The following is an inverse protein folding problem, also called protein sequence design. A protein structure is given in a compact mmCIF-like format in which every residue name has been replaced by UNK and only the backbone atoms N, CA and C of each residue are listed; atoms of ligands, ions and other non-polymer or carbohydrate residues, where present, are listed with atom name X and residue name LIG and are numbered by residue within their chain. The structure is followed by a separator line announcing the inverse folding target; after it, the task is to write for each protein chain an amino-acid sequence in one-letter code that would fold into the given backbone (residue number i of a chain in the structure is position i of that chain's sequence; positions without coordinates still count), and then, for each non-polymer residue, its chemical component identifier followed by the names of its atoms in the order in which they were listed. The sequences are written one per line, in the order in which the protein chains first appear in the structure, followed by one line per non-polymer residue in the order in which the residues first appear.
data_IF_759801656257
#
_entry.id   IF_759801656257
#
_cell.length_a   1.000
_cell.length_b   1.000
_cell.length_c   1.000
_cell.angle_alpha   90.00
_cell.angle_beta   90.00
_cell.angle_gamma   90.00
#
_symmetry.space_group_name_H-M   'P 1'
#
loop_
_entity.id
_entity.type
_entity.pdbx_description
1 polymer ?
#
# COMPACT_ATOMS: atom_id res chain seq x y z
N UNK A 1 -22.32 -22.87 58.86
CA UNK A 1 -21.20 -23.64 58.16
C UNK A 1 -21.50 -23.64 56.39
N UNK A 2 -21.04 -22.60 55.35
CA UNK A 2 -21.45 -22.72 54.12
C UNK A 2 -20.43 -22.04 53.77
N UNK A 3 -20.08 -23.37 52.24
CA UNK A 3 -18.80 -22.95 51.81
C UNK A 3 -18.88 -22.86 50.78
N UNK A 4 -18.66 -21.58 50.12
CA UNK A 4 -18.58 -20.69 49.14
C UNK A 4 -17.79 -21.31 48.28
N UNK A 5 -17.96 -22.18 46.94
CA UNK A 5 -17.07 -22.96 45.94
C UNK A 5 -16.78 -21.69 44.54
N UNK A 6 -15.69 -20.65 44.70
CA UNK A 6 -15.31 -20.08 43.77
C UNK A 6 -15.33 -20.65 42.52
N UNK A 7 -15.85 -20.38 41.36
CA UNK A 7 -15.71 -20.74 40.14
C UNK A 7 -15.51 -20.06 39.10
N UNK A 8 -13.80 -20.50 39.16
CA UNK A 8 -13.55 -19.12 38.41
C UNK A 8 -13.63 -19.42 36.80
N UNK A 9 -13.87 -18.42 36.25
CA UNK A 9 -14.30 -18.64 34.82
C UNK A 9 -12.66 -18.38 34.18
N UNK A 10 -12.20 -19.43 33.23
CA UNK A 10 -11.23 -18.77 32.53
C UNK A 10 -11.40 -18.59 31.22
N UNK A 11 -11.64 -17.36 31.13
CA UNK A 11 -11.36 -16.31 30.25
C UNK A 11 -10.53 -16.57 29.03
N UNK A 12 -10.60 -17.42 27.71
CA UNK A 12 -9.68 -18.18 26.86
C UNK A 12 -9.57 -16.61 26.25
N UNK A 13 -8.44 -16.14 26.34
CA UNK A 13 -7.94 -14.81 25.41
C UNK A 13 -7.26 -15.65 24.08
N UNK A 14 -7.60 -15.86 23.34
CA UNK A 14 -7.83 -15.84 22.09
C UNK A 14 -6.43 -14.99 21.51
N UNK A 15 -5.57 -15.01 21.88
CA UNK A 15 -3.95 -14.25 21.52
C UNK A 15 -4.12 -14.43 19.65
N UNK A 16 -5.19 -13.88 19.00
CA UNK A 16 -4.47 -13.84 17.48
C UNK A 16 -3.44 -13.05 17.18
N UNK A 17 -2.48 -13.93 16.90
CA UNK A 17 -0.98 -13.38 16.49
C UNK A 17 -1.39 -13.08 15.33
N UNK A 18 -1.57 -11.74 15.06
CA UNK A 18 -1.45 -10.51 14.08
C UNK A 18 0.14 -10.82 13.83
N UNK A 19 0.68 -11.48 12.66
CA UNK A 19 1.60 -11.37 11.72
C UNK A 19 1.16 -10.56 11.14
N UNK A 20 1.85 -9.01 11.82
CA UNK A 20 1.87 -8.01 10.65
C UNK A 20 2.96 -8.25 10.08
N UNK A 21 2.59 -8.49 8.48
CA UNK A 21 3.91 -8.99 7.43
C UNK A 21 4.84 -8.04 7.66
N UNK A 22 6.10 -8.41 7.53
CA UNK A 22 7.12 -7.27 7.77
C UNK A 22 7.08 -7.15 6.32
N UNK A 23 6.40 -5.28 6.21
CA UNK A 23 6.00 -5.00 4.80
C UNK A 23 7.96 -4.94 4.01
N UNK A 24 8.20 -5.30 2.97
CA UNK A 24 9.25 -5.51 2.15
C UNK A 24 10.00 -4.04 2.03
N UNK A 25 11.07 -4.21 2.62
CA UNK A 25 12.16 -2.97 2.01
C UNK A 25 12.17 -3.16 0.85
N UNK A 26 11.57 -2.19 -0.43
CA UNK A 26 12.10 -2.12 -1.29
C UNK A 26 13.28 -1.01 -1.98
N UNK A 27 14.16 -1.27 -2.31
CA UNK A 27 15.09 -0.09 -2.91
C UNK A 27 14.56 0.07 -4.39
N UNK A 28 14.29 1.47 -4.24
CA UNK A 28 13.56 2.13 -5.60
C UNK A 28 14.35 2.37 -7.10
N UNK A 29 15.60 2.18 -6.25
CA UNK A 29 17.03 2.28 -7.37
C UNK A 29 17.38 1.15 -7.89
N UNK A 30 17.57 0.00 -7.17
CA UNK A 30 17.99 -0.88 -7.53
C UNK A 30 16.46 -1.84 -8.45
N UNK A 31 16.73 -2.08 -10.02
CA UNK A 31 15.96 -2.96 -11.27
C UNK A 31 15.40 -4.13 -10.25
N UNK A 32 16.19 -4.67 -9.76
CA UNK A 32 16.47 -6.19 -9.13
C UNK A 32 15.08 -6.06 -8.10
N UNK A 33 15.38 -5.45 -7.04
CA UNK A 33 14.56 -4.92 -6.05
C UNK A 33 13.28 -4.75 -6.40
N UNK A 34 13.31 -3.90 -7.31
CA UNK A 34 11.57 -3.45 -8.24
C UNK A 34 11.15 -4.66 -8.57
N UNK A 35 11.42 -5.17 -9.22
CA UNK A 35 11.32 -6.57 -10.05
C UNK A 35 11.02 -7.58 -9.48
N UNK A 36 11.77 -7.74 -7.86
CA UNK A 36 11.60 -9.24 -7.66
C UNK A 36 9.79 -8.40 -6.26
N UNK A 37 9.73 -7.33 -5.94
CA UNK A 37 8.76 -6.80 -5.50
C UNK A 37 7.80 -7.10 -6.23
N UNK A 38 7.50 -6.55 -7.44
CA UNK A 38 6.44 -6.76 -8.14
C UNK A 38 6.07 -8.12 -8.57
N UNK A 39 6.78 -9.24 -8.54
CA UNK A 39 6.69 -10.58 -9.19
C UNK A 39 6.00 -11.32 -7.51
N UNK A 40 6.41 -10.92 -6.54
CA UNK A 40 6.17 -11.74 -5.41
C UNK A 40 5.42 -10.99 -4.86
N UNK A 41 4.72 -9.84 -5.07
CA UNK A 41 3.35 -8.66 -4.18
C UNK A 41 2.31 -9.03 -4.89
N UNK A 42 1.45 -9.34 -4.39
CA UNK A 42 0.14 -8.92 -4.87
C UNK A 42 -0.56 -7.47 -5.29
N UNK A 43 -1.15 -7.54 -6.19
CA UNK A 43 -1.64 -6.12 -6.28
C UNK A 43 -2.25 -4.82 -5.14
N UNK A 44 -2.87 -5.22 -4.35
CA UNK A 44 -2.93 -5.05 -3.01
C UNK A 44 -1.73 -4.56 -2.47
N UNK A 45 -0.78 -5.62 -2.16
CA UNK A 45 0.69 -5.39 -1.56
C UNK A 45 1.19 -3.52 -2.32
N UNK A 46 1.09 -3.99 -3.59
CA UNK A 46 1.53 -2.56 -4.21
C UNK A 46 1.23 -1.49 -3.78
N UNK A 47 -0.22 -1.48 -3.76
CA UNK A 47 -1.00 -0.31 -3.31
C UNK A 47 -1.13 0.05 -2.34
N UNK A 48 -0.83 -0.88 -1.01
CA UNK A 48 -0.19 -0.17 0.00
C UNK A 48 0.95 0.20 0.23
N UNK A 49 2.19 -0.21 -0.58
CA UNK A 49 3.62 0.30 -0.57
C UNK A 49 3.94 1.73 -1.20
N UNK A 50 2.69 1.70 -2.68
CA UNK A 50 2.21 3.26 -2.93
C UNK A 50 2.11 4.53 -2.22
N UNK A 51 0.94 3.83 -1.29
CA UNK A 51 -0.16 4.83 -0.46
C UNK A 51 1.17 5.04 1.07
N UNK A 52 1.91 4.63 1.15
CA UNK A 52 2.35 4.35 2.31
C UNK A 52 4.23 5.35 2.06
N UNK A 53 4.78 5.74 0.32
CA UNK A 53 5.37 5.70 0.36
C UNK A 53 5.19 6.93 -0.59
N UNK A 54 4.11 7.87 -0.88
CA UNK A 54 3.47 8.60 -1.78
C UNK A 54 4.24 10.02 -2.51
N UNK A 55 5.34 10.26 -1.60
CA UNK A 55 6.13 11.29 -1.69
C UNK A 55 7.16 10.62 -2.80
N UNK A 56 7.67 9.72 -3.06
CA UNK A 56 9.02 8.86 -3.61
C UNK A 56 8.25 8.98 -5.38
N UNK A 57 6.61 8.70 -4.88
CA UNK A 57 6.25 8.37 -6.16
C UNK A 57 6.14 9.56 -6.84
N UNK A 58 5.63 10.46 -6.24
CA UNK A 58 5.21 12.43 -6.98
C UNK A 58 6.43 12.64 -7.18
N UNK A 59 7.85 12.03 -7.04
CA UNK A 59 9.44 12.65 -7.45
C UNK A 59 9.90 11.30 -8.16
N UNK A 60 9.44 10.59 -8.44
CA UNK A 60 9.42 10.03 -9.85
C UNK A 60 11.11 9.01 -9.23
N UNK A 61 11.03 8.73 -8.32
CA UNK A 61 12.11 8.06 -7.69
C UNK A 61 12.56 6.90 -8.62
N UNK A 62 13.85 6.57 -8.75
CA UNK A 62 13.98 5.12 -9.71
C UNK A 62 13.59 4.40 -10.66
N UNK A 63 12.73 3.53 -10.28
CA UNK A 63 12.29 2.24 -10.78
C UNK A 63 10.89 2.27 -10.36
N UNK A 64 10.18 3.46 -9.99
CA UNK A 64 8.61 3.66 -9.17
C UNK A 64 8.01 3.63 -10.08
N UNK A 65 8.24 4.24 -11.32
CA UNK A 65 7.16 3.89 -12.50
C UNK A 65 7.00 2.09 -12.74
N UNK A 66 7.65 1.61 -12.60
CA UNK A 66 7.35 0.38 -12.84
C UNK A 66 6.64 -0.42 -12.23
N UNK A 67 6.40 -0.07 -10.81
CA UNK A 67 4.85 -0.43 -10.04
C UNK A 67 3.78 0.39 -10.09
N UNK A 68 4.09 1.58 -10.35
CA UNK A 68 2.58 2.27 -10.80
C UNK A 68 2.47 1.34 -11.93
N UNK A 69 3.14 1.15 -13.52
CA UNK A 69 3.20 0.46 -14.58
C UNK A 69 2.12 -1.03 -14.21
N UNK A 70 2.70 -1.74 -13.30
CA UNK A 70 2.50 -3.11 -12.97
C UNK A 70 0.86 -2.99 -12.55
N UNK A 71 0.24 -1.96 -11.57
CA UNK A 71 -0.51 -1.98 -11.40
C UNK A 71 -1.81 -1.20 -12.11
N UNK A 72 -1.33 -0.35 -12.86
CA UNK A 72 -2.04 -0.40 -14.43
C UNK A 72 -2.43 -1.20 -15.24
N UNK A 73 -1.27 -2.30 -15.48
CA UNK A 73 -1.79 -3.37 -15.73
C UNK A 73 -2.49 -4.12 -15.18
N UNK A 74 -2.55 -4.52 -14.16
CA UNK A 74 -3.46 -5.26 -12.95
C UNK A 74 -5.31 -5.02 -13.16
N UNK A 75 -5.47 -3.14 -13.15
CA UNK A 75 -6.74 -2.62 -12.93
C UNK A 75 -7.00 -2.40 -14.56
N UNK A 76 -6.25 -2.75 -15.60
CA UNK A 76 -6.29 -1.53 -16.87
C UNK A 76 -6.96 -0.02 -16.78
N UNK A 77 -6.40 0.55 -15.81
CA UNK A 77 -6.64 1.38 -15.93
C UNK A 77 -5.72 2.48 -15.91
N UNK A 78 -5.32 3.63 -16.50
CA UNK A 78 -4.14 4.46 -16.26
C UNK A 78 -4.32 5.29 -15.01
N UNK A 79 -2.75 5.58 -14.99
CA UNK A 79 -2.32 6.51 -13.47
C UNK A 79 -1.66 7.83 -14.32
N UNK A 80 -2.22 8.97 -13.98
CA UNK A 80 -1.84 10.00 -14.81
C UNK A 80 -1.37 11.05 -13.85
N UNK A 81 -0.53 11.29 -13.32
CA UNK A 81 0.56 12.31 -11.98
C UNK A 81 0.56 13.55 -12.94
N UNK A 82 -0.36 14.85 -12.69
CA UNK A 82 0.04 15.74 -13.27
C UNK A 82 1.15 16.41 -12.58
N UNK A 83 2.37 16.64 -12.68
CA UNK A 83 3.25 17.99 -12.73
C UNK A 83 3.17 19.35 -13.01
N UNK A 84 2.33 19.53 -14.38
CA UNK A 84 2.09 20.72 -14.62
C UNK A 84 0.36 21.26 -14.86
N UNK A 85 0.04 22.10 -14.54
CA UNK A 85 -1.27 22.81 -14.96
C UNK A 85 -1.68 24.15 -15.83
N UNK A 86 -1.76 24.43 -17.08
CA UNK A 86 -2.21 25.64 -17.15
C UNK A 86 -0.29 26.25 -17.24
N UNK A 87 0.50 25.40 -17.18
CA UNK A 87 1.87 25.88 -17.30
C UNK A 87 2.58 26.16 -15.98
N UNK A 88 1.59 25.51 -14.89
CA UNK A 88 2.09 25.66 -13.15
C UNK A 88 2.49 24.57 -13.00
N UNK A 89 3.47 24.45 -12.05
CA UNK A 89 4.35 22.90 -11.17
C UNK A 89 3.01 22.92 -10.27
N UNK A 90 2.53 21.51 -10.57
CA UNK A 90 1.51 21.04 -8.94
C UNK A 90 2.22 20.84 -8.03
N UNK A 91 1.61 21.44 -7.08
CA UNK A 91 1.79 21.20 -5.50
C UNK A 91 2.52 19.58 -5.34
N UNK A 92 3.62 19.47 -4.72
CA UNK A 92 3.21 17.77 -4.19
C UNK A 92 2.07 17.62 -3.18
N UNK A 93 1.92 17.80 -2.51
CA UNK A 93 0.56 17.90 -2.09
C UNK A 93 -0.46 17.71 -2.49
N UNK A 94 -1.12 18.47 -4.24
CA UNK A 94 -1.84 17.44 -4.73
C UNK A 94 -1.38 16.45 -5.77
N UNK A 95 -0.32 16.58 -6.21
CA UNK A 95 0.07 15.13 -6.74
C UNK A 95 -0.46 13.87 -6.06
N UNK A 96 -0.21 14.07 -4.61
CA UNK A 96 -0.44 12.97 -2.89
C UNK A 96 -1.50 13.19 -3.39
N UNK A 97 -2.42 13.61 -3.27
CA UNK A 97 -3.62 13.90 -3.26
C UNK A 97 -4.72 13.05 -4.56
N UNK A 98 -3.72 13.56 -5.35
CA UNK A 98 -4.19 12.27 -6.61
C UNK A 98 -3.64 11.04 -6.61
N UNK A 99 -2.90 10.60 -6.89
CA UNK A 99 -1.81 9.41 -6.15
C UNK A 99 -3.01 8.68 -5.27
N UNK A 100 -3.22 9.08 -3.83
CA UNK A 100 -4.10 8.75 -2.96
C UNK A 100 -5.66 8.28 -3.32
N UNK A 101 -6.00 9.36 -4.60
CA UNK A 101 -7.82 9.05 -4.93
C UNK A 101 -7.25 7.97 -5.87
N UNK A 102 -6.56 7.88 -6.83
CA UNK A 102 -6.34 6.36 -7.62
C UNK A 102 -6.46 5.22 -6.84
N UNK A 103 -5.34 5.19 -5.58
CA UNK A 103 -5.21 3.99 -4.81
C UNK A 103 -5.62 3.34 -4.51
N UNK A 104 -7.14 4.64 -3.79
CA UNK A 104 -8.35 4.26 -3.45
C UNK A 104 -9.13 3.48 -4.18
N UNK A 105 -9.41 4.10 -5.53
CA UNK A 105 -10.27 3.14 -7.01
C UNK A 105 -9.65 2.10 -6.93
N UNK A 106 -8.54 1.72 -7.19
CA UNK A 106 -7.70 0.58 -7.55
C UNK A 106 -7.87 -0.58 -6.54
N UNK A 107 -8.40 -0.17 -5.22
CA UNK A 107 -8.73 -0.66 -3.74
C UNK A 107 -9.46 -1.20 -3.97
N UNK A 108 -10.50 -0.72 -4.45
CA UNK A 108 -12.13 -0.79 -4.38
C UNK A 108 -12.17 -1.99 -5.67
N UNK A 109 -11.59 -1.49 -6.44
CA UNK A 109 -11.77 -2.60 -7.99
C UNK A 109 -11.25 -3.87 -7.72
N UNK A 110 -10.26 -3.76 -6.88
CA UNK A 110 -9.34 -5.14 -6.87
C UNK A 110 -9.64 -5.60 -5.70
N UNK A 111 -10.80 -4.99 -5.01
CA UNK A 111 -11.55 -6.02 -3.56
C UNK A 111 -10.21 -5.66 -2.05
N UNK A 112 -9.17 -5.16 -2.33
CA UNK A 112 -8.24 -4.78 -1.11
C UNK A 112 -8.98 -4.42 0.18
N UNK A 113 -9.45 -5.37 1.20
CA UNK A 113 -9.49 -5.19 2.53
C UNK A 113 -8.81 -4.49 3.29
#
# INVERSE_FOLDING_TARGET
MIRFIVLIVIVYAAIGVSCKATQPVVDLNDSLSVRDFINKSTACDRIYFVEKNKLLFCSEVGYSDLILSSLVKATNERIFLPFYNGGIRVPDKEQQAYLQERMGEFKKKLNCQ
#
